data_IF_723554300218
#
_entry.id   IF_723554300218
#
_cell.length_a   1.000
_cell.length_b   1.000
_cell.length_c   1.000
_cell.angle_alpha   90.00
_cell.angle_beta   90.00
_cell.angle_gamma   90.00
#
_symmetry.space_group_name_H-M   'P 1'
#
loop_
_entity.id
_entity.type
_entity.pdbx_description
1 polymer ?
#
# COMPACT_ATOMS: atom_id res chain seq x y z
N UNK A 1 9.36 -11.27 2.24
CA UNK A 1 8.80 -12.23 3.36
C UNK A 1 7.40 -12.77 3.31
N UNK A 2 7.49 -14.08 4.05
CA UNK A 2 5.89 -14.64 3.25
C UNK A 2 4.67 -13.83 4.37
N UNK A 3 3.68 -13.53 3.15
CA UNK A 3 2.72 -12.72 3.49
C UNK A 3 1.59 -13.44 4.38
N UNK A 4 1.62 -14.66 4.41
CA UNK A 4 0.68 -15.21 5.20
C UNK A 4 1.06 -15.43 6.75
N UNK A 5 2.46 -14.64 6.89
CA UNK A 5 3.05 -14.16 8.31
C UNK A 5 2.29 -13.50 8.85
N UNK A 6 1.64 -12.42 8.11
CA UNK A 6 1.18 -11.20 9.08
C UNK A 6 -0.17 -11.27 9.35
N UNK A 7 -0.79 -12.10 9.55
CA UNK A 7 -2.50 -12.55 9.73
C UNK A 7 -3.05 -12.22 8.63
N UNK A 8 -4.28 -11.83 9.08
CA UNK A 8 -5.67 -12.12 8.21
C UNK A 8 -5.68 -10.52 7.68
N UNK A 9 -5.95 -10.40 5.87
CA UNK A 9 -6.54 -8.93 5.77
C UNK A 9 -7.51 -8.56 6.11
N UNK A 10 -7.28 -7.06 6.85
CA UNK A 10 -8.41 -6.73 7.74
C UNK A 10 -9.05 -5.48 6.37
N UNK A 11 -8.60 -4.92 5.62
CA UNK A 11 -9.26 -3.82 5.03
C UNK A 11 -7.34 -3.42 4.16
N UNK A 12 -8.27 -3.06 2.61
CA UNK A 12 -7.30 -2.55 1.90
C UNK A 12 -7.96 -1.06 1.01
N UNK A 13 -7.03 -0.19 0.76
CA UNK A 13 -7.46 0.98 -0.06
C UNK A 13 -6.39 2.17 -0.14
N UNK A 14 -6.75 2.92 -1.17
CA UNK A 14 -5.81 3.92 -1.68
C UNK A 14 -6.08 4.84 -0.75
N UNK A 15 -4.54 5.13 -0.05
CA UNK A 15 -4.47 6.67 0.86
C UNK A 15 -3.68 7.92 0.30
N UNK A 16 -3.66 9.23 0.33
CA UNK A 16 -3.19 9.86 0.09
C UNK A 16 -1.93 10.23 1.32
N UNK A 17 -0.65 9.71 1.37
CA UNK A 17 0.60 9.64 1.92
C UNK A 17 1.45 11.07 1.52
N UNK A 18 1.84 11.52 2.75
CA UNK A 18 2.70 12.71 2.77
C UNK A 18 3.90 12.41 3.39
N UNK A 19 5.16 11.90 2.86
CA UNK A 19 6.35 11.75 3.45
C UNK A 19 6.59 12.84 4.16
N UNK A 20 7.22 12.61 5.31
CA UNK A 20 8.36 14.19 6.05
C UNK A 20 9.48 14.30 5.57
N UNK A 21 10.20 13.33 5.01
CA UNK A 21 11.32 13.37 4.28
C UNK A 21 11.38 13.66 2.88
N UNK A 22 9.99 13.94 1.87
CA UNK A 22 10.13 13.96 0.74
C UNK A 22 9.71 16.13 0.35
N UNK A 23 9.99 16.36 -1.17
CA UNK A 23 9.49 17.67 -1.05
C UNK A 23 8.19 18.52 -0.68
N UNK A 24 8.35 19.24 0.41
CA UNK A 24 7.45 19.44 0.82
C UNK A 24 5.98 19.56 -0.16
N UNK A 25 4.42 19.35 0.07
CA UNK A 25 2.87 19.54 -0.45
C UNK A 25 2.97 18.79 -1.36
N UNK A 26 3.89 17.61 -1.78
CA UNK A 26 2.92 16.57 -2.95
C UNK A 26 2.69 15.46 -2.05
N UNK A 27 1.75 15.13 -1.34
CA UNK A 27 0.75 14.01 -1.44
C UNK A 27 0.96 13.24 -2.33
N UNK A 28 1.10 11.67 -2.11
CA UNK A 28 1.25 10.46 -3.12
C UNK A 28 0.33 9.53 -3.09
N UNK A 29 -0.83 8.98 -3.94
CA UNK A 29 -1.43 8.13 -3.81
C UNK A 29 -0.66 6.80 -3.01
N UNK A 30 -0.83 6.11 -2.12
CA UNK A 30 -0.58 4.64 -2.21
C UNK A 30 -1.39 3.98 -1.76
N UNK A 31 -1.56 2.66 -2.25
CA UNK A 31 -2.17 1.67 -1.85
C UNK A 31 -1.88 0.83 -0.72
N UNK A 32 -2.75 1.36 0.27
CA UNK A 32 -2.52 0.48 1.64
C UNK A 32 -3.20 -1.17 2.12
N UNK A 33 -2.70 -1.57 2.90
CA UNK A 33 -3.13 -3.27 3.21
C UNK A 33 -2.63 -3.16 4.62
N UNK A 34 -3.97 -2.90 5.53
CA UNK A 34 -4.02 -3.14 7.03
C UNK A 34 -4.13 -4.76 7.47
N UNK A 35 -3.28 -5.14 7.87
CA UNK A 35 -3.71 -6.73 7.96
C UNK A 35 -3.35 -7.08 9.80
N UNK A 36 -4.16 -8.18 11.00
CA UNK A 36 -3.97 -8.12 12.00
C UNK A 36 -2.50 -7.85 12.77
N UNK A 37 -1.31 -7.81 12.07
CA UNK A 37 0.11 -8.02 12.50
C UNK A 37 0.80 -6.55 12.02
N UNK A 38 0.09 -6.32 11.04
CA UNK A 38 0.79 -4.90 10.41
C UNK A 38 0.24 -4.66 9.97
N UNK A 39 1.08 -2.84 9.48
CA UNK A 39 0.39 -2.30 7.98
C UNK A 39 1.67 -2.54 6.57
N UNK A 40 0.79 -2.57 5.44
CA UNK A 40 1.60 -2.37 4.50
C UNK A 40 1.51 -1.16 3.63
N UNK A 41 2.33 -0.48 2.93
CA UNK A 41 2.18 0.71 1.95
C UNK A 41 2.72 0.18 0.40
N UNK A 42 2.48 0.59 -0.34
CA UNK A 42 2.40 0.37 -1.66
C UNK A 42 2.13 1.00 -2.88
N UNK A 43 2.89 1.26 -3.93
CA UNK A 43 2.64 1.83 -5.29
C UNK A 43 1.91 1.01 -5.82
N UNK A 44 0.70 1.57 -6.39
CA UNK A 44 0.13 0.49 -7.23
C UNK A 44 0.25 1.16 -9.37
N UNK A 45 1.00 -0.18 -9.70
CA UNK A 45 1.56 -0.10 -10.98
C UNK A 45 0.16 -0.81 -12.07
N UNK A 46 0.05 0.10 -12.46
CA UNK A 46 -0.90 -0.31 -14.04
C UNK A 46 -2.79 0.14 -13.33
N UNK A 47 -3.35 0.50 -14.37
CA UNK A 47 -4.87 0.99 -14.15
C UNK A 47 -5.36 -0.31 -13.86
N UNK A 48 -6.34 -0.58 -13.22
CA UNK A 48 -7.20 -1.84 -12.93
C UNK A 48 -8.47 -1.59 -14.36
N UNK A 49 -8.10 -2.59 -15.12
CA UNK A 49 -9.01 -2.64 -16.25
C UNK A 49 -10.02 -3.93 -16.25
N UNK A 50 -11.08 -4.15 -17.09
CA UNK A 50 -11.86 -5.56 -16.51
C UNK A 50 -10.92 -6.72 -16.44
N UNK A 51 -9.82 -6.79 -17.43
CA UNK A 51 -9.03 -8.01 -17.56
C UNK A 51 -7.52 -7.92 -16.77
N UNK A 52 -7.13 -6.85 -15.86
CA UNK A 52 -5.84 -6.91 -15.53
C UNK A 52 -6.38 -6.36 -14.12
N UNK A 53 -5.78 -6.86 -12.77
CA UNK A 53 -5.34 -6.19 -11.79
C UNK A 53 -4.11 -5.24 -11.81
N UNK A 54 -4.40 -4.07 -10.73
CA UNK A 54 -2.98 -3.44 -10.63
C UNK A 54 -1.95 -4.46 -9.85
N UNK A 55 -0.48 -3.93 -10.26
CA UNK A 55 0.16 -4.39 -9.42
C UNK A 55 0.60 -4.06 -8.37
N UNK A 56 1.39 -4.04 -7.25
CA UNK A 56 1.51 -3.63 -6.22
C UNK A 56 3.29 -3.52 -5.78
N UNK A 57 4.03 -2.52 -5.95
CA UNK A 57 5.47 -2.52 -5.20
C UNK A 57 5.67 -1.71 -3.75
N UNK A 58 5.79 -2.68 -3.10
CA UNK A 58 5.96 -2.62 -1.36
C UNK A 58 6.80 -1.19 -1.25
N UNK A 59 6.64 -0.91 -0.73
CA UNK A 59 6.93 1.12 -0.52
C UNK A 59 7.64 0.67 1.41
N UNK A 60 7.28 0.65 2.03
CA UNK A 60 7.10 0.71 3.61
C UNK A 60 6.22 -0.24 4.46
N UNK A 61 6.09 -0.49 5.57
CA UNK A 61 5.34 -1.08 6.48
C UNK A 61 5.50 -0.53 7.74
N UNK A 62 4.36 -0.86 8.92
CA UNK A 62 4.21 -0.34 10.29
C UNK A 62 3.90 -1.38 10.71
N UNK A 63 4.80 -1.65 12.02
CA UNK A 63 4.44 -3.09 13.21
C UNK A 63 4.38 -2.52 14.06
#
# INVERSE_FOLDING_TARGET
GKITAQGKLLLHGPLLVLELSGPPGRGREWQVFLFEQNIIFSEALGKKTQFTNPAYVYKAHIQ
#
